data_IF_677183778641
#
_entry.id   IF_677183778641
#
_cell.length_a   1.000
_cell.length_b   1.000
_cell.length_c   1.000
_cell.angle_alpha   90.00
_cell.angle_beta   90.00
_cell.angle_gamma   90.00
#
_symmetry.space_group_name_H-M   'P 1'
#
loop_
_entity.id
_entity.type
_entity.pdbx_description
1 polymer ?
#
# COMPACT_ATOMS: atom_id res chain seq x y z
N UNK A 1 -20.11 9.89 26.29
CA UNK A 1 -18.63 10.34 26.39
C UNK A 1 -17.91 11.44 26.18
N UNK A 2 -17.59 11.90 27.15
CA UNK A 2 -16.89 13.49 26.52
C UNK A 2 -15.77 13.40 25.50
N UNK A 3 -16.11 14.48 24.54
CA UNK A 3 -15.45 14.75 23.49
C UNK A 3 -13.99 15.04 23.74
N UNK A 4 -12.68 14.75 22.62
CA UNK A 4 -11.31 15.11 23.04
C UNK A 4 -11.16 16.31 23.27
N UNK A 5 -12.18 17.43 23.11
CA UNK A 5 -11.83 19.04 23.56
C UNK A 5 -12.30 19.20 24.94
N UNK A 6 -13.18 18.60 25.11
CA UNK A 6 -13.77 18.74 26.45
C UNK A 6 -13.01 18.03 27.69
N UNK A 7 -12.23 16.73 27.28
CA UNK A 7 -11.29 16.29 27.63
C UNK A 7 -9.73 16.74 27.97
N UNK A 8 -9.20 17.36 26.89
CA UNK A 8 -7.86 18.09 26.78
C UNK A 8 -8.12 19.43 28.09
N UNK A 9 -9.00 19.65 28.16
CA UNK A 9 -9.64 21.16 29.36
C UNK A 9 -9.33 20.46 30.80
N UNK A 10 -9.38 19.28 31.32
CA UNK A 10 -9.58 19.21 32.65
C UNK A 10 -8.09 19.03 33.25
N UNK A 11 -8.43 18.88 34.40
CA UNK A 11 -6.96 19.28 35.12
C UNK A 11 -6.09 18.18 35.12
N UNK A 12 -6.86 16.68 35.33
CA UNK A 12 -6.34 15.00 35.37
C UNK A 12 -6.52 14.65 33.76
N UNK A 13 -5.63 14.69 32.77
CA UNK A 13 -5.53 13.85 31.67
C UNK A 13 -5.87 12.11 31.80
N UNK A 14 -6.94 11.63 31.28
CA UNK A 14 -6.53 10.06 31.19
C UNK A 14 -5.21 10.08 30.12
N UNK A 15 -5.13 8.53 29.86
CA UNK A 15 -4.06 8.17 28.97
C UNK A 15 -4.24 7.98 27.58
N UNK A 16 -3.19 9.04 27.05
CA UNK A 16 -3.81 9.02 24.75
C UNK A 16 -3.16 7.82 24.97
N UNK A 17 -3.68 7.33 24.04
CA UNK A 17 -3.66 5.99 22.82
C UNK A 17 -3.82 6.09 21.35
N UNK A 18 -2.74 6.14 21.04
CA UNK A 18 -3.18 5.66 19.43
C UNK A 18 -3.63 4.05 19.19
N UNK A 19 -4.56 4.36 18.20
CA UNK A 19 -5.05 2.71 18.11
C UNK A 19 -4.86 2.51 16.38
N UNK A 20 -3.73 1.35 16.12
CA UNK A 20 -3.93 1.44 14.89
C UNK A 20 -4.54 -0.38 14.40
N UNK A 21 -5.60 0.32 13.28
CA UNK A 21 -6.33 -1.09 12.46
C UNK A 21 -5.52 -0.86 10.89
N UNK A 22 -5.10 -1.95 10.82
CA UNK A 22 -4.10 -2.79 9.24
C UNK A 22 -5.22 -3.78 9.05
N UNK A 23 -6.10 -3.42 7.62
CA UNK A 23 -6.42 -4.59 7.09
C UNK A 23 -5.42 -4.94 6.07
N UNK A 24 -5.01 -5.91 5.56
CA UNK A 24 -4.51 -6.79 4.86
C UNK A 24 -5.25 -6.98 3.65
N UNK A 25 -4.51 -6.96 1.88
CA UNK A 25 -4.99 -6.93 0.61
C UNK A 25 -6.47 -8.20 1.11
N UNK A 26 -6.13 -9.47 1.84
CA UNK A 26 -7.22 -10.34 2.13
C UNK A 26 -8.27 -10.09 2.79
N UNK A 27 -7.86 -9.02 3.08
CA UNK A 27 -9.55 -8.47 4.12
C UNK A 27 -9.05 -8.52 6.03
N UNK A 28 -8.06 -9.53 5.79
CA UNK A 28 -7.61 -10.07 7.28
C UNK A 28 -7.40 -8.80 8.52
N UNK A 29 -7.74 -8.25 9.11
CA UNK A 29 -7.31 -6.96 9.85
C UNK A 29 -6.69 -7.35 11.18
N UNK A 30 -5.93 -6.39 11.71
CA UNK A 30 -4.71 -6.68 12.56
C UNK A 30 -5.29 -4.87 13.90
N UNK A 31 -5.13 -5.43 14.93
CA UNK A 31 -5.49 -4.46 15.37
C UNK A 31 -4.29 -4.40 16.88
N UNK A 32 -3.63 -2.83 16.74
CA UNK A 32 -2.36 -2.81 17.67
C UNK A 32 -2.69 -1.38 18.55
N UNK A 33 -2.07 -1.43 19.32
CA UNK A 33 -1.83 -0.19 20.19
C UNK A 33 -0.36 -0.06 21.53
N UNK A 34 -0.02 0.76 21.83
CA UNK A 34 0.96 0.59 22.85
C UNK A 34 0.52 -0.31 23.93
N UNK A 35 -0.85 -0.20 24.58
CA UNK A 35 -1.05 -1.03 25.74
C UNK A 35 -2.38 -1.81 24.83
N UNK A 36 -2.51 -2.97 25.88
CA UNK A 36 -3.74 -3.52 25.43
C UNK A 36 -4.95 -2.93 25.94
N UNK A 37 -5.77 -3.09 25.19
CA UNK A 37 -7.02 -1.93 25.29
C UNK A 37 -8.75 -2.62 24.35
N UNK A 38 -9.28 -2.72 24.96
CA UNK A 38 -10.67 -3.28 24.16
C UNK A 38 -11.33 -1.67 23.58
N UNK A 39 -12.07 -2.04 22.83
CA UNK A 39 -12.44 -0.36 22.34
C UNK A 39 -13.76 -0.81 20.74
N UNK A 40 -14.66 -0.74 20.75
CA UNK A 40 -15.81 -0.88 20.14
C UNK A 40 -16.07 -2.75 20.07
N UNK A 41 -15.73 -3.09 21.03
CA UNK A 41 -15.54 -4.51 20.71
C UNK A 41 -14.39 -5.09 20.45
N UNK A 42 -13.50 -4.10 19.99
CA UNK A 42 -12.38 -4.77 19.33
C UNK A 42 -11.16 -4.88 20.17
N UNK A 43 -10.59 -6.51 20.45
CA UNK A 43 -8.98 -6.11 21.57
C UNK A 43 -7.97 -5.63 20.28
N UNK A 44 -7.48 -4.42 21.21
CA UNK A 44 -6.30 -3.93 20.18
C UNK A 44 -4.57 -4.65 21.19
N UNK A 45 -4.22 -5.50 20.75
CA UNK A 45 -2.76 -5.76 21.25
C UNK A 45 -1.97 -4.91 21.78
N UNK A 46 -1.11 -5.30 22.60
CA UNK A 46 -0.03 -4.88 23.14
C UNK A 46 1.05 -4.73 22.55
N UNK A 47 1.30 -4.62 20.93
CA UNK A 47 2.40 -4.99 20.17
C UNK A 47 2.71 -3.85 19.39
N UNK A 48 2.90 -2.72 19.61
CA UNK A 48 3.48 -1.54 19.05
C UNK A 48 4.41 -0.93 19.99
N UNK A 49 6.04 -0.63 19.24
CA UNK A 49 6.82 -0.44 20.36
C UNK A 49 7.15 0.99 20.00
N UNK A 50 7.01 1.06 18.67
CA UNK A 50 7.42 2.60 18.32
C UNK A 50 6.36 3.09 17.62
N UNK A 51 6.32 4.28 17.57
CA UNK A 51 5.65 4.98 16.31
C UNK A 51 6.23 6.57 15.88
N UNK A 52 6.00 6.47 14.55
CA UNK A 52 6.64 7.81 14.01
C UNK A 52 5.46 8.96 13.32
N UNK A 53 5.92 10.04 12.74
CA UNK A 53 5.25 10.71 11.87
C UNK A 53 3.65 10.82 12.58
N UNK A 54 3.99 11.26 13.83
CA UNK A 54 2.34 12.32 14.59
C UNK A 54 2.66 13.55 15.12
N UNK A 55 4.01 13.52 14.14
CA UNK A 55 4.19 15.92 14.27
C UNK A 55 3.50 16.28 13.27
N UNK A 56 2.28 16.70 14.18
CA UNK A 56 1.26 17.78 13.46
C UNK A 56 1.81 19.02 13.65
N UNK A 57 2.88 19.45 12.08
CA UNK A 57 3.36 20.66 12.09
C UNK A 57 1.82 21.62 11.48
N UNK A 58 1.33 22.36 12.53
CA UNK A 58 0.69 23.40 12.02
C UNK A 58 1.43 24.39 11.49
N UNK A 59 1.19 24.57 10.08
CA UNK A 59 1.80 25.84 9.06
C UNK A 59 3.03 25.00 8.46
N UNK A 60 2.44 23.89 7.90
CA UNK A 60 3.72 23.31 6.64
C UNK A 60 3.86 24.25 5.51
N UNK A 61 4.41 24.83 5.16
CA UNK A 61 4.11 25.51 3.70
C UNK A 61 3.73 25.03 2.60
N UNK A 62 3.65 23.50 2.78
CA UNK A 62 3.15 22.77 1.58
C UNK A 62 1.63 22.93 1.76
N UNK A 63 1.01 23.60 2.46
CA UNK A 63 -0.82 23.55 3.12
C UNK A 63 -0.88 22.06 3.43
N UNK A 64 -0.22 20.86 3.95
CA UNK A 64 -1.01 19.97 4.39
C UNK A 64 -0.48 19.44 5.73
N UNK A 65 -1.43 19.90 6.30
CA UNK A 65 -1.65 19.95 8.40
C UNK A 65 -1.29 18.16 8.85
N UNK A 66 -1.16 17.20 7.21
CA UNK A 66 -1.28 15.92 8.47
C UNK A 66 0.06 15.17 7.66
N UNK A 67 0.56 14.68 8.45
CA UNK A 67 1.73 13.45 8.42
C UNK A 67 1.79 12.54 6.72
N UNK A 68 2.89 13.15 6.09
CA UNK A 68 2.85 12.06 4.91
C UNK A 68 3.24 11.00 5.15
N UNK A 69 3.59 10.48 5.92
CA UNK A 69 4.40 8.91 6.39
C UNK A 69 3.97 8.94 7.67
N UNK A 70 3.88 7.51 8.16
CA UNK A 70 3.77 6.95 9.43
C UNK A 70 4.19 6.02 9.79
N UNK A 71 5.66 5.36 10.85
CA UNK A 71 6.54 4.32 10.21
C UNK A 71 6.04 3.91 12.16
N UNK A 72 5.85 2.40 11.97
CA UNK A 72 5.73 1.69 12.63
C UNK A 72 6.82 0.51 13.54
N UNK A 73 6.71 0.46 14.80
CA UNK A 73 7.53 -0.90 14.99
C UNK A 73 7.10 -1.56 15.44
N UNK A 74 6.71 -2.95 15.35
CA UNK A 74 5.82 -3.75 16.00
C UNK A 74 6.88 -4.98 16.59
N UNK A 75 6.28 -5.65 17.52
CA UNK A 75 6.94 -6.39 18.21
C UNK A 75 6.60 -8.37 17.63
N UNK A 76 7.69 -8.35 17.53
CA UNK A 76 7.93 -9.45 16.01
C UNK A 76 8.54 -11.11 16.70
N UNK A 77 8.93 -11.20 18.19
CA UNK A 77 9.96 -12.13 18.79
C UNK A 77 8.70 -13.65 18.41
N UNK A 78 7.98 -13.77 18.39
CA UNK A 78 6.65 -14.81 18.15
C UNK A 78 7.02 -15.09 16.37
N UNK A 79 7.37 -14.32 15.33
CA UNK A 79 7.65 -14.61 13.91
C UNK A 79 6.49 -14.18 13.45
N UNK A 80 5.11 -13.55 14.44
CA UNK A 80 3.43 -13.64 13.60
C UNK A 80 4.08 -12.57 12.48
N UNK A 81 4.38 -11.27 12.81
CA UNK A 81 4.32 -10.60 11.42
C UNK A 81 5.21 -11.23 10.02
N UNK A 82 6.55 -11.76 10.61
CA UNK A 82 7.74 -12.40 9.73
C UNK A 82 6.55 -13.28 8.89
N UNK A 83 5.59 -14.56 9.42
CA UNK A 83 5.01 -15.33 8.59
C UNK A 83 3.66 -14.53 8.08
N UNK A 84 3.72 -13.70 8.28
CA UNK A 84 2.35 -12.77 8.21
C UNK A 84 2.44 -12.03 6.68
N UNK A 85 4.02 -11.64 6.41
CA UNK A 85 4.54 -10.77 5.39
C UNK A 85 4.90 -12.07 4.10
N UNK A 86 5.51 -13.08 4.54
CA UNK A 86 5.48 -14.20 3.72
C UNK A 86 4.48 -14.87 3.17
N UNK A 87 3.28 -14.50 3.51
CA UNK A 87 1.83 -15.53 3.33
C UNK A 87 1.23 -14.50 2.19
N UNK A 88 1.00 -13.36 2.88
CA UNK A 88 -0.04 -12.24 1.93
C UNK A 88 0.78 -10.82 1.45
N UNK A 89 1.60 -10.53 2.53
CA UNK A 89 2.38 -9.32 2.66
C UNK A 89 1.18 -8.25 3.29
N UNK A 90 2.35 -7.40 3.42
CA UNK A 90 1.99 -5.83 4.05
C UNK A 90 1.79 -4.54 3.23
N UNK A 91 2.45 -4.60 1.76
CA UNK A 91 2.62 -4.06 0.99
C UNK A 91 0.80 -4.04 0.06
N UNK A 92 0.45 -2.65 0.00
CA UNK A 92 -0.75 -2.57 -0.43
C UNK A 92 -1.57 -2.33 0.93
N UNK A 93 -1.49 -2.85 1.97
CA UNK A 93 -2.62 -2.56 3.16
C UNK A 93 -2.99 -1.27 3.66
N UNK A 94 -4.49 -1.30 4.22
CA UNK A 94 -4.77 0.08 4.32
C UNK A 94 -4.41 0.18 5.61
N UNK A 95 -3.94 1.55 6.35
CA UNK A 95 -3.75 1.75 7.89
C UNK A 95 -4.90 2.67 8.12
N UNK A 96 -5.63 2.68 9.16
CA UNK A 96 -6.51 3.67 9.75
C UNK A 96 -6.04 3.97 10.94
N UNK A 97 -5.53 4.93 11.91
CA UNK A 97 -4.97 5.57 12.98
C UNK A 97 -6.14 6.31 13.68
N UNK A 98 -6.55 5.63 14.57
CA UNK A 98 -7.42 6.60 15.73
C UNK A 98 -6.72 7.08 16.83
N UNK A 99 -6.78 8.30 17.89
CA UNK A 99 -6.85 8.53 18.56
C UNK A 99 -7.97 8.42 19.91
N UNK A 100 -7.81 7.70 20.96
CA UNK A 100 -8.64 8.32 22.18
C UNK A 100 -7.97 8.54 23.49
N UNK A 101 -8.38 9.03 24.19
CA UNK A 101 -7.64 8.57 25.51
C UNK A 101 -9.13 7.32 26.48
N UNK A 102 -7.92 6.84 27.15
CA UNK A 102 -8.55 5.43 28.10
C UNK A 102 -8.34 5.88 29.39
N UNK A 103 -9.06 5.18 30.38
CA UNK A 103 -8.28 4.49 31.73
C UNK A 103 -8.38 3.34 31.29
N UNK A 104 -6.92 3.29 31.28
CA UNK A 104 -6.85 2.00 31.35
C UNK A 104 -6.32 0.77 32.64
N UNK A 105 -6.98 1.51 33.71
CA UNK A 105 -7.00 1.14 35.08
C UNK A 105 -8.26 0.11 34.58
N UNK A 106 -9.30 0.80 34.59
CA UNK A 106 -10.52 0.00 34.55
C UNK A 106 -10.80 -0.22 32.64
N UNK A 107 -9.57 -0.66 31.84
CA UNK A 107 -9.83 -0.50 30.74
C UNK A 107 -11.07 0.06 29.40
N UNK A 108 -11.08 0.87 29.86
CA UNK A 108 -12.52 1.40 28.85
C UNK A 108 -12.19 2.75 28.49
N UNK A 109 -12.73 3.33 26.92
CA UNK A 109 -12.32 4.44 26.68
C UNK A 109 -12.89 5.79 27.26
N UNK A 110 -12.33 6.58 27.72
CA UNK A 110 -12.90 7.60 28.48
C UNK A 110 -13.29 9.20 27.46
N UNK A 111 -12.66 8.97 25.75
CA UNK A 111 -13.06 10.34 25.17
C UNK A 111 -13.63 9.36 23.53
N UNK A 112 -14.24 9.98 23.10
CA UNK A 112 -15.07 9.66 21.64
C UNK A 112 -13.14 9.61 21.07
N UNK A 113 -13.20 8.57 19.92
CA UNK A 113 -12.08 8.53 19.45
C UNK A 113 -11.77 9.44 17.95
N UNK A 114 -10.81 10.21 18.00
CA UNK A 114 -10.71 11.59 16.13
C UNK A 114 -9.23 10.00 15.24
N UNK A 115 -10.10 10.35 14.10
CA UNK A 115 -8.80 9.64 13.18
C UNK A 115 -8.20 10.61 12.88
N UNK A 116 -7.00 10.44 13.14
CA UNK A 116 -5.59 10.83 12.77
C UNK A 116 -4.51 10.69 11.09
N UNK A 117 -4.92 9.27 10.95
CA UNK A 117 -4.09 8.91 9.78
C UNK A 117 -5.21 7.96 8.89
N UNK A 118 -5.41 8.13 7.82
CA UNK A 118 -5.44 6.93 6.91
C UNK A 118 -4.66 6.83 5.80
N UNK A 119 -3.96 5.74 5.64
CA UNK A 119 -2.78 5.41 5.10
C UNK A 119 -2.57 4.24 4.05
N UNK A 120 -1.66 3.91 2.80
CA UNK A 120 -1.77 2.26 2.70
C UNK A 120 -0.28 2.24 2.96
N UNK A 121 -0.16 0.67 3.22
CA UNK A 121 0.87 0.19 3.59
C UNK A 121 1.84 -0.10 2.28
N UNK A 122 3.40 0.15 2.72
CA UNK A 122 4.58 -0.65 1.59
C UNK A 122 4.66 -2.04 2.47
N UNK A 123 6.10 -2.57 1.34
CA UNK A 123 6.78 -3.43 1.91
C UNK A 123 7.31 -3.23 2.97
N UNK A 124 7.59 -4.29 4.14
CA UNK A 124 8.15 -3.52 5.20
C UNK A 124 9.59 -3.24 5.20
N UNK A 125 10.04 -2.60 5.56
CA UNK A 125 11.55 -1.85 5.78
C UNK A 125 12.44 -2.56 6.19
N UNK A 126 12.14 -3.20 7.48
CA UNK A 126 12.97 -3.98 8.03
C UNK A 126 12.30 -5.42 8.81
N UNK A 127 12.38 -6.60 8.76
CA UNK A 127 12.17 -7.59 9.39
C UNK A 127 13.64 -8.21 10.06
N UNK A 128 13.45 -8.31 11.58
CA UNK A 128 14.34 -8.57 12.36
C UNK A 128 13.87 -9.88 13.23
N UNK A 129 14.19 -10.66 13.81
CA UNK A 129 14.10 -11.24 14.96
C UNK A 129 13.02 -10.88 15.89
N UNK A 130 13.46 -9.92 16.69
CA UNK A 130 12.23 -9.43 17.73
C UNK A 130 11.33 -8.58 17.41
N UNK A 131 11.52 -7.56 16.23
CA UNK A 131 11.32 -6.20 15.64
C UNK A 131 10.89 -6.48 14.00
N UNK A 132 9.71 -6.09 13.91
CA UNK A 132 8.99 -5.57 12.08
C UNK A 132 8.61 -3.68 12.20
N UNK A 133 9.54 -3.66 11.09
CA UNK A 133 9.41 -2.03 10.85
C UNK A 133 8.69 -2.02 9.20
N UNK A 134 7.36 -1.41 9.51
CA UNK A 134 6.35 -0.87 8.18
C UNK A 134 6.24 -0.13 8.25
N UNK A 135 6.53 1.15 6.79
CA UNK A 135 5.77 2.10 6.88
C UNK A 135 4.82 2.29 5.84
N UNK A 136 3.80 3.19 6.42
CA UNK A 136 2.63 3.48 5.65
C UNK A 136 2.68 5.17 5.24
N UNK A 137 2.16 5.36 3.76
CA UNK A 137 2.02 6.67 3.11
C UNK A 137 0.41 7.21 3.38
N UNK A 138 0.17 8.73 3.24
CA UNK A 138 -0.45 9.02 3.96
C UNK A 138 -1.30 8.97 2.43
N UNK A 139 -2.87 8.59 2.36
CA UNK A 139 -3.79 8.43 1.36
C UNK A 139 -3.36 9.99 0.38
N UNK A 140 -3.42 10.74 1.36
CA UNK A 140 -3.40 12.57 0.65
C UNK A 140 -1.83 12.89 0.04
N UNK A 141 -0.93 11.94 0.20
CA UNK A 141 0.49 12.31 -0.54
C UNK A 141 0.26 11.65 -1.61
N UNK A 142 0.42 12.86 -2.39
CA UNK A 142 0.65 13.13 -4.10
C UNK A 142 2.05 12.50 -4.54
N UNK A 143 2.76 11.91 -3.96
CA UNK A 143 4.06 11.85 -4.29
C UNK A 143 3.95 10.34 -5.14
N UNK A 144 2.61 10.23 -5.03
CA UNK A 144 2.57 8.84 -6.04
C UNK A 144 3.03 9.53 -7.25
N UNK A 145 4.05 9.44 -7.99
CA UNK A 145 4.47 9.69 -9.01
C UNK A 145 4.55 8.18 -9.38
N UNK A 146 3.53 7.32 -10.13
CA UNK A 146 3.84 6.37 -10.79
C UNK A 146 4.48 6.50 -11.82
N UNK A 147 5.68 6.58 -11.21
CA UNK A 147 7.35 6.02 -11.89
C UNK A 147 6.42 4.82 -13.43
N UNK A 148 6.36 4.84 -13.86
CA UNK A 148 6.22 3.59 -15.06
C UNK A 148 6.72 1.81 -14.62
N UNK A 149 6.21 1.14 -14.49
CA UNK A 149 6.11 -0.31 -14.75
C UNK A 149 7.98 -0.55 -15.51
N UNK A 150 7.99 0.56 -16.66
CA UNK A 150 8.96 -0.03 -17.28
C UNK A 150 9.91 1.80 -17.19
N UNK A 151 11.31 1.23 -17.38
CA UNK A 151 12.13 2.63 -17.30
C UNK A 151 11.69 3.61 -18.45
N UNK A 152 12.06 4.87 -18.35
CA UNK A 152 11.95 6.02 -19.16
C UNK A 152 13.03 5.86 -20.41
N UNK A 153 13.24 5.34 -21.12
CA UNK A 153 13.77 5.01 -22.09
C UNK A 153 13.18 5.21 -23.59
N UNK A 154 14.19 5.48 -24.54
CA UNK A 154 13.53 5.95 -26.07
C UNK A 154 12.89 4.89 -26.88
N UNK A 155 13.76 3.69 -26.67
CA UNK A 155 13.34 2.11 -26.95
C UNK A 155 11.84 1.39 -26.61
N UNK A 156 11.11 1.19 -26.85
CA UNK A 156 10.46 -0.38 -26.65
C UNK A 156 10.86 -1.03 -25.68
N UNK A 157 10.40 -1.19 -24.50
CA UNK A 157 10.95 -2.04 -23.73
C UNK A 157 10.79 -3.51 -24.06
N UNK A 158 9.28 -3.73 -24.42
CA UNK A 158 8.67 -5.44 -24.93
C UNK A 158 9.40 -6.27 -26.02
N UNK A 159 9.34 -7.20 -26.15
CA UNK A 159 9.82 -7.80 -26.93
C UNK A 159 8.57 -8.48 -27.85
N UNK A 160 9.11 -8.04 -29.28
CA UNK A 160 8.55 -7.75 -30.53
C UNK A 160 7.64 -9.40 -31.32
N UNK A 161 7.03 -9.90 -31.03
CA UNK A 161 6.39 -11.09 -31.55
C UNK A 161 6.40 -11.03 -33.45
N UNK A 162 7.66 -11.62 -33.76
CA UNK A 162 7.99 -11.70 -34.81
C UNK A 162 6.54 -12.99 -35.87
N UNK A 163 6.90 -14.60 -34.86
CA UNK A 163 6.07 -15.70 -35.70
C UNK A 163 4.53 -15.35 -35.85
N UNK A 164 4.00 -15.95 -35.90
CA UNK A 164 2.61 -15.65 -36.30
C UNK A 164 2.06 -16.71 -34.94
N UNK A 165 2.94 -17.43 -33.88
CA UNK A 165 2.79 -18.38 -32.90
C UNK A 165 2.30 -17.15 -31.58
N UNK A 166 3.58 -16.43 -31.79
CA UNK A 166 3.75 -14.96 -30.83
C UNK A 166 2.66 -14.25 -30.48
N UNK A 167 2.56 -13.75 -32.23
CA UNK A 167 1.52 -12.87 -32.21
C UNK A 167 0.15 -13.55 -31.85
N UNK A 168 -0.23 -14.41 -31.34
CA UNK A 168 -1.26 -14.73 -31.18
C UNK A 168 -0.99 -15.26 -29.63
N UNK A 169 -0.01 -15.33 -28.89
CA UNK A 169 0.63 -15.05 -27.75
C UNK A 169 0.20 -13.59 -27.41
N UNK A 170 0.68 -12.86 -27.93
CA UNK A 170 0.48 -11.35 -27.50
C UNK A 170 -1.05 -10.79 -27.62
N UNK A 171 -1.88 -11.47 -27.82
CA UNK A 171 -3.44 -10.97 -27.74
C UNK A 171 -3.90 -11.46 -26.13
N UNK A 172 -3.99 -12.34 -25.68
CA UNK A 172 -4.11 -12.94 -24.33
C UNK A 172 -3.34 -13.20 -23.61
N UNK A 173 -1.83 -13.21 -24.07
CA UNK A 173 -0.63 -13.85 -22.91
C UNK A 173 -0.31 -15.03 -23.02
N UNK A 174 -1.28 -16.10 -23.91
CA UNK A 174 -1.30 -17.47 -23.73
C UNK A 174 -1.44 -18.16 -22.07
N UNK A 175 -0.86 -18.88 -21.93
CA UNK A 175 -0.80 -19.76 -20.63
C UNK A 175 -0.77 -18.77 -19.63
N UNK A 176 0.84 -18.09 -19.46
CA UNK A 176 1.23 -16.83 -19.07
C UNK A 176 0.32 -16.00 -19.09
N UNK A 177 -1.36 -15.58 -19.44
CA UNK A 177 -1.72 -14.15 -19.14
C UNK A 177 -0.54 -12.96 -19.09
N UNK A 178 -1.00 -12.58 -18.32
CA UNK A 178 -0.35 -11.00 -17.53
C UNK A 178 0.99 -11.04 -17.84
N UNK A 179 1.94 -11.93 -17.14
CA UNK A 179 3.25 -12.46 -17.66
C UNK A 179 3.47 -12.87 -19.06
N UNK A 180 3.11 -13.26 -19.89
CA UNK A 180 3.89 -13.43 -21.07
C UNK A 180 4.90 -12.46 -22.00
N UNK A 181 5.76 -12.27 -22.38
CA UNK A 181 6.57 -11.26 -22.45
C UNK A 181 6.20 -10.58 -23.35
N UNK A 182 4.99 -11.33 -24.46
CA UNK A 182 4.40 -10.68 -25.67
C UNK A 182 3.18 -9.79 -25.67
N UNK A 183 2.68 -10.24 -24.46
CA UNK A 183 1.38 -9.25 -23.87
C UNK A 183 1.50 -8.26 -23.66
N UNK A 184 2.41 -7.61 -23.05
CA UNK A 184 2.57 -6.26 -23.01
C UNK A 184 3.09 -5.67 -23.91
N UNK A 185 3.48 -6.16 -25.47
CA UNK A 185 3.55 -5.68 -26.21
C UNK A 185 2.52 -5.80 -27.69
N UNK A 186 1.28 -6.68 -27.39
CA UNK A 186 0.37 -6.65 -28.23
C UNK A 186 -0.27 -6.65 -29.26
N UNK A 187 1.15 -6.21 -30.15
CA UNK A 187 1.17 -6.33 -31.83
C UNK A 187 0.89 -7.89 -32.30
N UNK A 188 -0.64 -7.78 -32.98
CA UNK A 188 -0.90 -9.46 -33.03
C UNK A 188 -1.60 -8.87 -34.44
N UNK A 189 -1.02 -8.24 -35.08
CA UNK A 189 -1.59 -7.96 -36.91
C UNK A 189 -1.42 -9.31 -37.88
N UNK A 190 -2.73 -9.27 -38.55
CA UNK A 190 -2.35 -10.43 -39.21
C UNK A 190 -3.44 -12.00 -38.36
N UNK A 191 -3.76 -11.74 -37.63
CA UNK A 191 -4.74 -12.79 -36.60
C UNK A 191 -5.93 -12.13 -35.76
N UNK A 192 -7.47 -12.80 -36.10
CA UNK A 192 -8.43 -12.52 -35.67
C UNK A 192 -8.52 -12.07 -34.08
N UNK A 193 -9.04 -10.69 -34.43
CA UNK A 193 -8.93 -10.28 -32.86
C UNK A 193 -7.91 -9.34 -32.64
N UNK A 194 -6.71 -9.46 -33.17
CA UNK A 194 -5.59 -8.71 -32.86
C UNK A 194 -5.53 -7.75 -33.38
N UNK A 195 -4.31 -6.91 -32.78
CA UNK A 195 -4.07 -5.03 -33.07
C UNK A 195 -2.86 -5.12 -33.52
N UNK A 196 -2.99 -3.78 -34.70
CA UNK A 196 -1.21 -3.82 -35.45
C UNK A 196 -1.28 -3.56 -36.33
N UNK A 197 -0.74 -2.35 -36.95
CA UNK A 197 -0.36 -1.98 -38.54
C UNK A 197 0.05 -3.27 -38.98
N UNK A 198 -0.01 -3.37 -40.53
CA UNK A 198 -0.13 -3.83 -41.51
C UNK A 198 0.87 -3.40 -42.85
N UNK A 199 2.13 -3.87 -43.00
CA UNK A 199 2.90 -3.33 -44.19
C UNK A 199 2.05 -3.66 -45.87
N UNK A 200 1.02 -3.14 -45.88
CA UNK A 200 0.02 -3.57 -46.92
C UNK A 200 -0.96 -4.23 -46.55
N UNK A 201 -0.54 -5.86 -46.82
CA UNK A 201 -1.20 -6.69 -46.12
C UNK A 201 -0.42 -7.27 -45.22
N UNK A 202 0.22 -7.64 -45.62
CA UNK A 202 1.42 -7.94 -44.38
C UNK A 202 1.99 -7.95 -42.94
N UNK A 203 1.76 -8.60 -41.98
CA UNK A 203 2.85 -8.20 -40.56
C UNK A 203 3.77 -7.63 -40.94
N UNK A 204 4.26 -6.93 -40.08
CA UNK A 204 5.74 -6.51 -39.80
C UNK A 204 6.13 -7.64 -38.95
N UNK A 205 7.58 -8.27 -39.65
CA UNK A 205 8.27 -9.33 -39.06
C UNK A 205 9.69 -8.66 -38.30
N UNK A 206 9.79 -6.99 -38.35
CA UNK A 206 10.88 -6.20 -37.81
C UNK A 206 10.13 -5.28 -37.19
N UNK A 207 10.60 -4.73 -35.92
CA UNK A 207 10.15 -3.59 -35.14
C UNK A 207 11.16 -2.45 -35.08
N UNK A 208 11.20 -1.06 -35.17
CA UNK A 208 12.00 0.22 -35.18
C UNK A 208 11.55 0.48 -33.45
N UNK A 209 11.36 -0.44 -32.70
CA UNK A 209 11.04 -0.14 -31.39
C UNK A 209 10.23 1.22 -31.09
N UNK A 210 9.34 2.33 -32.25
CA UNK A 210 9.13 2.82 -32.01
C UNK A 210 7.25 2.82 -32.45
N UNK A 211 6.77 3.44 -31.60
CA UNK A 211 4.85 3.08 -31.23
C UNK A 211 4.53 3.21 -32.44
N UNK A 212 4.84 4.10 -33.76
CA UNK A 212 3.98 4.74 -34.63
C UNK A 212 4.56 3.43 -35.43
N UNK A 213 5.19 2.39 -35.35
CA UNK A 213 5.19 1.36 -36.31
C UNK A 213 4.04 0.48 -36.02
N UNK A 214 3.59 0.47 -34.79
CA UNK A 214 3.19 -0.85 -34.09
C UNK A 214 1.80 -0.56 -33.91
N UNK A 215 0.80 0.82 -33.94
CA UNK A 215 -0.68 1.19 -33.96
C UNK A 215 -0.88 1.95 -34.75
#
# INVERSE_FOLDING_TARGET
>A
MPTIHEMKEQELLETPVLLFECELRNGQRQYWATHRVDFEGVLYEARLLEHTGFDIRAYSEDGIDTSAKVSLVLANADSRYSQLERSIGFKGSRLHVRFAFFDLAANVPASEALTLFRGSGNAPDQIRESTFRVTFNNRLNFQRILLPDVRIQKRCPWLFPTTAEQRAEAITGGSRGAYSPFFRCGYSAGIEGGVGNLNGDVPFDSCDYTRKSCV
#
